data_IF_388047730572
#
_entry.id   IF_388047730572
#
_cell.length_a   1.000
_cell.length_b   1.000
_cell.length_c   1.000
_cell.angle_alpha   90.00
_cell.angle_beta   90.00
_cell.angle_gamma   90.00
#
_symmetry.space_group_name_H-M   'P 1'
#
loop_
_entity.id
_entity.type
_entity.pdbx_description
1 polymer ?
#
# COMPACT_ATOMS: atom_id res chain seq x y z
N UNK A 1 25.41 22.11 -1.77
CA UNK A 1 24.96 22.68 -0.76
C UNK A 1 22.98 22.65 -1.67
N UNK A 2 22.04 22.19 -0.74
CA UNK A 2 20.52 21.70 -0.82
C UNK A 2 20.14 22.95 -0.62
N UNK A 3 19.00 23.43 -1.82
CA UNK A 3 18.48 24.90 -1.20
C UNK A 3 17.69 24.16 0.08
N UNK A 4 16.82 25.27 0.86
CA UNK A 4 16.18 24.89 2.08
C UNK A 4 14.64 24.83 1.83
N UNK A 5 14.38 23.86 1.88
CA UNK A 5 13.31 23.29 1.87
C UNK A 5 12.86 22.18 0.73
N UNK A 6 14.21 21.91 0.31
CA UNK A 6 14.29 21.08 -0.85
C UNK A 6 14.20 19.11 -0.83
N UNK A 7 13.26 19.26 -0.33
CA UNK A 7 13.37 17.86 0.40
C UNK A 7 12.66 16.46 -0.40
N UNK A 8 12.14 17.25 -1.61
CA UNK A 8 12.00 16.03 -2.88
C UNK A 8 13.10 15.47 -3.39
N UNK A 9 13.21 14.26 -4.06
CA UNK A 9 14.41 13.93 -4.89
C UNK A 9 14.29 14.55 -6.02
N UNK A 10 15.30 15.01 -7.07
CA UNK A 10 15.65 15.55 -8.34
C UNK A 10 15.09 15.17 -9.21
N UNK A 11 14.84 15.71 -10.03
CA UNK A 11 13.77 15.51 -11.25
C UNK A 11 14.99 14.15 -12.22
N UNK A 12 14.57 13.34 -12.80
CA UNK A 12 14.86 12.56 -13.78
C UNK A 12 15.49 13.90 -15.48
N UNK A 13 16.79 13.25 -15.89
CA UNK A 13 17.19 14.55 -17.00
C UNK A 13 15.96 14.63 -18.07
N UNK A 14 15.37 13.85 -18.01
CA UNK A 14 14.09 13.77 -19.09
C UNK A 14 12.96 14.57 -18.88
N UNK A 15 12.68 14.71 -17.40
CA UNK A 15 11.75 15.37 -16.66
C UNK A 15 12.01 17.14 -16.51
N UNK A 16 13.04 17.08 -16.26
CA UNK A 16 14.11 18.31 -16.48
C UNK A 16 13.97 19.05 -17.92
N UNK A 17 14.42 18.48 -18.98
CA UNK A 17 14.26 18.51 -20.33
C UNK A 17 13.05 19.17 -20.96
N UNK A 18 11.86 18.32 -20.17
CA UNK A 18 10.15 18.54 -20.52
C UNK A 18 10.30 19.89 -19.84
N UNK A 19 10.15 20.26 -18.21
CA UNK A 19 10.28 21.41 -17.48
C UNK A 19 10.85 22.52 -18.19
N UNK A 20 11.71 22.39 -18.88
CA UNK A 20 12.12 23.33 -19.57
C UNK A 20 11.70 23.51 -20.76
N UNK A 21 11.44 22.66 -21.57
CA UNK A 21 10.54 23.27 -22.89
C UNK A 21 9.48 24.07 -22.25
N UNK A 22 8.43 23.67 -21.38
CA UNK A 22 7.01 24.31 -20.94
C UNK A 22 7.52 25.72 -20.61
N UNK A 23 8.41 25.96 -19.56
CA UNK A 23 8.52 27.14 -19.58
C UNK A 23 9.36 28.01 -20.60
N UNK A 24 10.23 28.01 -21.54
CA UNK A 24 10.53 28.49 -22.62
C UNK A 24 9.22 28.86 -23.80
N UNK A 25 8.05 27.82 -23.80
CA UNK A 25 7.05 27.85 -24.33
C UNK A 25 5.78 28.82 -24.01
N UNK A 26 5.89 28.47 -22.77
CA UNK A 26 4.85 29.02 -21.94
C UNK A 26 4.95 30.02 -20.76
N UNK A 27 6.10 29.89 -19.98
CA UNK A 27 6.26 30.48 -19.03
C UNK A 27 6.19 29.79 -17.91
N UNK A 28 6.02 30.76 -16.69
CA UNK A 28 5.84 29.90 -15.17
C UNK A 28 4.39 30.13 -15.28
N UNK A 29 3.74 29.25 -15.20
CA UNK A 29 2.20 29.54 -15.15
C UNK A 29 1.59 28.94 -13.67
N UNK A 30 2.28 28.27 -12.83
CA UNK A 30 2.41 27.86 -11.50
C UNK A 30 3.11 28.79 -10.69
N UNK A 31 2.31 29.80 -9.81
CA UNK A 31 3.36 30.13 -8.93
C UNK A 31 4.35 29.34 -8.06
N UNK A 32 5.19 29.94 -8.05
CA UNK A 32 6.16 29.52 -6.95
C UNK A 32 5.73 29.86 -5.42
N UNK A 33 5.80 29.41 -4.46
CA UNK A 33 5.44 29.63 -3.35
C UNK A 33 6.84 29.66 -2.31
N UNK A 34 6.76 30.33 -1.79
CA UNK A 34 8.25 31.26 -0.97
C UNK A 34 7.66 31.55 0.22
N UNK A 35 8.32 31.57 1.16
CA UNK A 35 8.27 31.93 2.91
C UNK A 35 8.34 33.79 2.93
N UNK A 36 8.43 34.23 4.07
CA UNK A 36 8.06 35.62 4.55
C UNK A 36 10.20 36.33 4.48
N UNK A 37 10.78 35.28 3.96
CA UNK A 37 12.20 35.78 4.14
C UNK A 37 12.81 35.42 2.36
N UNK A 38 12.24 34.98 1.86
CA UNK A 38 12.10 35.02 0.60
C UNK A 38 12.79 33.39 0.09
N UNK A 39 12.64 32.33 0.75
CA UNK A 39 13.39 30.98 0.72
C UNK A 39 11.97 30.67 0.14
N UNK A 40 12.48 29.73 -1.34
CA UNK A 40 11.28 28.85 -1.72
C UNK A 40 10.90 27.63 -0.80
N UNK A 41 9.23 27.49 -1.09
CA UNK A 41 9.06 26.12 -0.51
C UNK A 41 8.55 24.96 -1.25
N UNK A 42 8.01 25.82 -2.58
CA UNK A 42 7.52 25.04 -4.01
C UNK A 42 8.04 25.62 -5.15
N UNK A 43 8.52 25.12 -6.09
CA UNK A 43 9.19 25.45 -7.06
C UNK A 43 10.31 25.25 -7.48
N UNK A 44 11.39 24.61 -6.39
CA UNK A 44 12.55 24.78 -6.71
C UNK A 44 13.41 24.97 -8.28
N UNK A 45 12.80 23.73 -8.84
CA UNK A 45 13.10 23.37 -10.17
C UNK A 45 12.55 24.81 -11.05
N UNK A 46 11.78 24.96 -10.94
CA UNK A 46 11.12 26.15 -11.87
C UNK A 46 11.55 27.31 -11.73
N UNK A 47 12.30 27.83 -10.11
CA UNK A 47 13.02 29.05 -9.82
C UNK A 47 14.36 28.43 -10.50
N UNK A 48 14.60 27.47 -10.29
CA UNK A 48 16.31 27.55 -11.29
C UNK A 48 16.15 27.88 -12.47
N UNK A 49 14.98 27.14 -13.05
CA UNK A 49 14.81 26.93 -14.85
C UNK A 49 14.62 28.82 -15.12
N UNK A 50 13.78 29.42 -14.15
CA UNK A 50 13.11 30.63 -15.06
C UNK A 50 14.28 31.52 -14.56
N UNK A 51 15.27 31.75 -13.27
CA UNK A 51 16.52 32.01 -13.31
C UNK A 51 17.41 31.81 -14.39
N UNK A 52 17.34 30.74 -15.10
CA UNK A 52 18.92 30.70 -16.08
C UNK A 52 18.14 31.22 -17.42
N UNK A 53 17.07 31.04 -17.22
CA UNK A 53 16.29 31.97 -18.90
C UNK A 53 15.82 33.47 -18.58
N UNK A 54 15.85 33.89 -17.49
CA UNK A 54 15.40 35.71 -17.47
C UNK A 54 14.15 35.71 -17.38
N UNK A 55 13.02 34.57 -17.17
CA UNK A 55 11.78 34.99 -17.07
C UNK A 55 11.36 35.08 -16.00
N UNK A 56 10.61 36.36 -15.70
CA UNK A 56 9.50 36.84 -14.55
C UNK A 56 8.67 35.61 -14.36
N UNK A 57 8.24 35.52 -12.79
CA UNK A 57 7.67 34.18 -12.67
C UNK A 57 6.55 34.95 -11.33
N UNK A 58 5.44 34.39 -11.14
CA UNK A 58 4.53 34.90 -10.14
C UNK A 58 5.14 33.83 -8.95
N UNK A 59 4.81 34.67 -7.63
CA UNK A 59 5.38 34.09 -6.21
C UNK A 59 4.11 34.44 -5.37
N UNK A 60 3.76 33.35 -4.91
CA UNK A 60 2.77 33.25 -3.51
C UNK A 60 3.49 33.41 -2.38
N UNK A 61 3.65 34.14 -1.24
CA UNK A 61 3.96 34.83 -0.17
C UNK A 61 3.48 33.68 0.53
N UNK A 62 3.72 32.80 1.60
CA UNK A 62 3.18 31.96 2.78
C UNK A 62 3.95 32.37 4.08
N UNK A 63 3.08 33.52 5.08
CA UNK A 63 3.25 34.01 5.75
C UNK A 63 2.80 32.85 7.02
N UNK A 64 3.31 33.16 8.18
CA UNK A 64 3.10 32.50 9.66
C UNK A 64 3.32 30.98 9.90
N UNK A 65 4.01 30.63 8.70
CA UNK A 65 4.50 29.08 9.16
C UNK A 65 5.85 28.71 9.62
N UNK A 66 5.88 27.83 10.28
CA UNK A 66 6.98 27.28 11.37
C UNK A 66 7.85 26.90 10.34
N UNK A 67 9.19 26.30 10.34
CA UNK A 67 10.08 25.82 9.39
C UNK A 67 10.05 24.67 9.47
N UNK A 68 9.44 23.97 10.09
CA UNK A 68 8.44 21.96 10.10
C UNK A 68 7.46 21.77 9.39
N UNK A 69 6.89 22.88 9.15
CA UNK A 69 5.00 23.45 8.95
C UNK A 69 5.70 23.41 7.20
N UNK A 70 6.49 24.95 7.02
CA UNK A 70 7.20 24.73 5.60
C UNK A 70 7.66 23.54 5.16
N UNK A 71 8.63 22.66 5.81
CA UNK A 71 8.95 21.73 4.86
C UNK A 71 7.90 20.48 4.81
N UNK A 72 6.98 20.17 5.85
CA UNK A 72 5.29 19.41 5.50
C UNK A 72 4.70 20.20 4.55
N UNK A 73 4.71 21.25 4.50
CA UNK A 73 4.08 21.60 3.08
C UNK A 73 4.72 21.73 1.64
N UNK A 74 5.93 21.62 1.65
CA UNK A 74 7.04 21.31 0.62
C UNK A 74 6.70 19.67 0.12
N UNK A 75 6.70 19.05 1.20
CA UNK A 75 5.92 17.82 1.03
C UNK A 75 4.99 17.20 0.21
N UNK A 76 4.18 18.28 0.83
CA UNK A 76 2.57 17.59 0.87
C UNK A 76 1.53 18.29 -0.87
N UNK A 77 2.61 19.13 -1.22
CA UNK A 77 2.27 20.00 -2.85
C UNK A 77 3.15 18.99 -3.75
N UNK A 78 3.90 18.22 -3.28
CA UNK A 78 4.63 17.73 -4.53
C UNK A 78 4.16 16.45 -4.40
N UNK A 79 3.79 15.57 -3.04
CA UNK A 79 3.72 14.55 -3.25
C UNK A 79 2.32 13.96 -4.32
N UNK A 80 1.19 15.23 -4.11
CA UNK A 80 0.23 15.15 -4.81
C UNK A 80 0.35 15.80 -6.51
N UNK A 81 1.04 15.61 -6.84
CA UNK A 81 1.60 16.25 -8.47
C UNK A 81 2.25 15.36 -9.18
N UNK A 82 3.37 14.44 -8.87
CA UNK A 82 4.61 13.62 -9.36
C UNK A 82 4.04 12.38 -9.14
N UNK A 83 4.29 11.59 -10.28
CA UNK A 83 4.39 10.11 -10.39
C UNK A 83 5.91 9.57 -9.77
N UNK A 84 5.82 9.50 -8.21
CA UNK A 84 7.03 9.06 -8.00
C UNK A 84 7.04 7.21 -8.01
N UNK A 85 8.22 6.59 -8.07
CA UNK A 85 8.50 5.48 -8.04
C UNK A 85 8.39 5.11 -6.80
N UNK A 86 8.65 3.92 -6.75
CA UNK A 86 8.33 3.21 -4.77
C UNK A 86 9.16 3.35 -3.98
N UNK A 87 10.48 4.15 -4.50
CA UNK A 87 12.08 3.92 -3.70
C UNK A 87 11.82 5.61 -3.70
N UNK A 88 11.37 6.33 -4.03
CA UNK A 88 10.68 7.90 -4.46
C UNK A 88 9.71 8.37 -3.38
N UNK A 89 9.36 7.15 -3.35
CA UNK A 89 7.71 7.24 -1.92
C UNK A 89 8.55 6.93 -1.12
N UNK A 90 9.39 6.00 -0.57
CA UNK A 90 9.78 5.57 0.32
C UNK A 90 11.22 6.49 1.65
N UNK A 91 11.28 6.97 0.23
CA UNK A 91 12.69 8.38 0.63
C UNK A 91 12.07 9.45 1.18
N UNK A 92 10.69 9.95 0.98
CA UNK A 92 9.94 11.11 1.08
C UNK A 92 9.34 10.58 2.46
N UNK A 93 8.64 9.33 2.41
CA UNK A 93 8.21 9.15 3.90
C UNK A 93 9.49 9.43 5.25
N UNK A 94 10.36 8.61 4.83
CA UNK A 94 11.59 8.75 5.81
C UNK A 94 11.67 9.67 5.70
N UNK A 95 12.15 11.21 5.12
CA UNK A 95 12.00 12.52 5.56
C UNK A 95 10.92 13.17 6.29
N UNK A 96 9.54 12.60 5.63
CA UNK A 96 8.75 13.26 6.77
C UNK A 96 8.39 12.69 7.95
N UNK A 97 8.66 11.22 8.69
CA UNK A 97 9.02 10.97 9.80
C UNK A 97 9.92 11.24 10.53
N UNK A 98 11.30 11.75 9.69
CA UNK A 98 12.96 12.63 10.62
C UNK A 98 12.04 13.96 11.09
N UNK A 99 10.65 14.40 10.14
CA UNK A 99 10.91 16.03 10.73
C UNK A 99 9.72 15.97 11.40
N UNK A 100 8.49 14.78 11.88
CA UNK A 100 7.56 14.89 12.78
C UNK A 100 7.72 13.67 13.24
N UNK A 101 8.39 12.98 14.01
CA UNK A 101 8.53 11.65 14.38
C UNK A 101 7.24 11.53 15.70
N UNK A 102 6.50 12.04 15.89
CA UNK A 102 5.75 12.03 17.13
C UNK A 102 4.26 12.01 15.88
N UNK A 103 4.22 12.51 14.89
CA UNK A 103 2.85 12.31 14.35
C UNK A 103 2.35 10.44 13.84
N UNK A 104 1.89 9.97 14.16
CA UNK A 104 0.92 9.12 14.17
C UNK A 104 1.19 8.36 12.26
N UNK A 105 1.35 6.92 11.85
CA UNK A 105 1.57 6.49 10.73
C UNK A 105 0.52 6.75 9.74
N UNK A 106 -0.71 6.83 10.60
CA UNK A 106 -2.05 7.51 9.85
C UNK A 106 -2.12 8.92 9.39
N UNK A 107 -1.63 9.77 9.67
CA UNK A 107 -1.34 10.99 10.21
C UNK A 107 -0.78 11.51 8.52
N UNK A 108 0.86 10.89 8.82
CA UNK A 108 1.55 10.78 7.43
C UNK A 108 1.17 10.56 6.04
N UNK A 109 0.14 9.41 6.34
CA UNK A 109 0.20 8.45 5.01
C UNK A 109 -1.04 9.77 4.81
N UNK A 110 -2.12 10.34 5.54
CA UNK A 110 -2.67 11.56 5.10
C UNK A 110 -2.39 12.57 4.42
N UNK A 111 -1.19 13.01 5.23
CA UNK A 111 -0.70 14.80 4.28
C UNK A 111 0.05 14.00 3.01
N UNK A 112 1.17 12.90 2.99
CA UNK A 112 1.63 12.22 1.66
C UNK A 112 0.41 11.44 0.93
N UNK A 113 -0.64 11.13 1.03
CA UNK A 113 -1.55 10.54 0.26
C UNK A 113 -0.78 8.50 -0.33
N UNK A 114 -0.49 8.53 0.53
CA UNK A 114 0.13 6.91 0.78
C UNK A 114 -0.72 6.09 1.27
N UNK A 115 -0.20 4.89 1.40
CA UNK A 115 -0.88 3.77 2.19
C UNK A 115 -0.24 3.72 3.68
N UNK A 116 -1.30 3.71 4.64
CA UNK A 116 -0.26 3.73 6.38
C UNK A 116 0.29 1.85 6.79
N UNK A 117 0.54 1.21 6.04
CA UNK A 117 1.14 0.33 6.13
C UNK A 117 2.65 0.92 5.22
N UNK A 118 2.92 1.20 4.16
CA UNK A 118 4.06 1.96 3.58
C UNK A 118 4.84 2.27 4.50
N UNK A 119 4.13 3.54 4.81
CA UNK A 119 4.82 4.70 6.23
C UNK A 119 4.62 3.54 7.46
N UNK A 120 4.44 2.43 7.91
CA UNK A 120 4.50 1.39 9.07
C UNK A 120 5.54 0.93 8.79
N UNK A 121 5.84 0.35 7.22
CA UNK A 121 7.25 -0.30 7.62
C UNK A 121 8.40 0.69 7.07
N UNK A 122 8.51 1.93 6.85
CA UNK A 122 9.70 2.41 6.75
C UNK A 122 10.17 3.30 8.09
N UNK A 123 9.33 3.60 8.63
CA UNK A 123 9.16 3.30 10.38
C UNK A 123 10.04 2.71 10.78
N UNK A 124 9.17 1.37 11.12
CA UNK A 124 10.32 0.27 11.38
C UNK A 124 11.66 0.03 11.07
N UNK A 125 11.95 -0.22 9.53
CA UNK A 125 12.82 0.40 9.69
C UNK A 125 14.08 1.14 9.88
N UNK A 126 13.23 2.41 9.76
CA UNK A 126 14.42 3.51 10.42
C UNK A 126 14.32 3.42 11.99
N UNK A 127 13.07 2.72 12.61
CA UNK A 127 13.55 2.68 14.09
C UNK A 127 14.81 1.76 13.95
N UNK A 128 14.85 0.26 13.82
CA UNK A 128 15.18 -0.36 13.80
C UNK A 128 16.99 -0.33 13.66
N UNK A 129 17.33 0.25 12.80
CA UNK A 129 18.20 1.11 12.33
C UNK A 129 18.87 2.15 13.35
N UNK A 130 17.93 2.65 14.25
CA UNK A 130 18.26 3.85 14.89
C UNK A 130 18.21 5.30 14.18
N UNK A 131 17.66 5.55 13.34
CA UNK A 131 17.40 6.31 12.76
C UNK A 131 16.33 7.54 12.91
N UNK A 132 14.74 7.03 13.65
CA UNK A 132 14.36 7.15 14.27
C UNK A 132 14.22 6.94 15.70
N UNK A 133 13.98 7.93 16.65
CA UNK A 133 13.61 7.70 18.12
C UNK A 133 12.33 6.77 18.28
N UNK A 134 12.43 5.99 19.13
CA UNK A 134 10.87 5.18 19.84
C UNK A 134 10.08 5.91 20.70
N UNK A 135 8.86 6.75 19.94
CA UNK A 135 8.33 7.04 20.75
C UNK A 135 7.01 6.57 20.81
N UNK A 136 6.88 6.20 22.47
CA UNK A 136 5.79 5.67 23.37
C UNK A 136 4.35 5.95 22.82
N UNK A 137 4.19 7.51 22.58
CA UNK A 137 2.86 8.16 22.17
C UNK A 137 2.88 8.80 21.07
N UNK A 138 2.15 8.67 19.73
CA UNK A 138 1.59 9.48 18.92
C UNK A 138 0.47 10.12 18.51
N UNK A 139 0.73 11.11 17.63
CA UNK A 139 -0.40 12.21 17.76
C UNK A 139 -1.36 11.31 16.55
N UNK A 140 -2.33 11.39 16.71
CA UNK A 140 -3.25 10.78 15.56
C UNK A 140 -3.66 12.18 14.58
N UNK A 141 -4.66 11.70 13.52
CA UNK A 141 -5.20 12.72 12.82
C UNK A 141 -5.99 13.90 13.59
N UNK A 142 -6.68 13.70 14.48
CA UNK A 142 -7.67 14.02 15.93
C UNK A 142 -6.50 15.28 16.76
N UNK A 143 -5.58 14.89 16.21
CA UNK A 143 -4.22 15.87 17.99
C UNK A 143 -4.38 14.86 18.89
N UNK A 144 -4.85 13.13 19.07
CA UNK A 144 -5.21 12.74 20.46
C UNK A 144 -3.98 12.12 20.54
N UNK A 145 -2.98 11.89 21.63
CA UNK A 145 -1.75 11.27 21.89
C UNK A 145 -2.74 10.06 22.11
N UNK A 146 -2.00 8.75 21.18
CA UNK A 146 -2.10 7.23 21.28
C UNK A 146 -0.98 6.53 21.30
N UNK A 147 -1.29 5.13 22.24
CA UNK A 147 -0.06 4.33 22.12
C UNK A 147 0.34 4.25 20.91
N UNK A 148 1.84 4.31 20.86
CA UNK A 148 2.35 3.61 19.65
C UNK A 148 1.93 2.31 19.39
N UNK A 149 2.41 1.41 19.89
CA UNK A 149 1.86 0.43 20.30
C UNK A 149 0.82 -0.27 20.67
N UNK A 150 -0.37 -1.16 20.45
CA UNK A 150 -1.26 -1.60 21.21
C UNK A 150 -1.18 -2.72 22.30
N UNK A 151 -1.17 -1.97 23.67
CA UNK A 151 -0.99 -3.38 24.70
C UNK A 151 -1.70 -4.95 23.97
N UNK A 152 -0.71 -5.44 23.49
CA UNK A 152 -1.20 -7.17 23.24
C UNK A 152 -2.38 -7.23 24.50
N UNK A 153 -3.69 -7.22 24.66
CA UNK A 153 -4.37 -7.85 25.26
C UNK A 153 -3.37 -8.97 26.01
N UNK A 154 -3.29 -9.00 27.45
CA UNK A 154 -2.62 -10.25 28.08
C UNK A 154 -3.34 -11.12 27.89
N UNK A 155 -3.10 -12.32 27.27
CA UNK A 155 -4.25 -13.97 27.32
C UNK A 155 -4.48 -13.92 28.56
N UNK A 156 -5.75 -13.55 28.53
CA UNK A 156 -6.74 -14.18 29.83
C UNK A 156 -6.22 -15.23 29.96
N UNK A 157 -5.53 -15.81 31.27
CA UNK A 157 -5.16 -17.21 31.81
C UNK A 157 -5.70 -17.87 30.88
N UNK A 158 -5.46 -19.09 30.23
CA UNK A 158 -5.30 -19.59 29.01
C UNK A 158 -7.02 -20.24 29.20
N UNK A 159 -8.17 -19.86 28.09
CA UNK A 159 -9.57 -20.10 28.13
C UNK A 159 -9.28 -21.67 28.30
N UNK A 160 -10.14 -22.18 29.57
CA UNK A 160 -10.27 -23.05 30.14
C UNK A 160 -10.17 -24.38 28.65
N UNK A 161 -9.89 -25.55 29.08
CA UNK A 161 -10.07 -26.12 26.95
C UNK A 161 -10.93 -25.95 26.96
N UNK A 162 -11.11 -25.57 25.57
CA UNK A 162 -12.65 -25.58 24.64
C UNK A 162 -12.28 -27.27 25.09
N UNK A 163 -13.37 -27.89 25.28
CA UNK A 163 -13.90 -29.31 25.15
C UNK A 163 -13.60 -29.39 23.65
N UNK A 164 -12.94 -30.20 23.44
CA UNK A 164 -11.62 -31.07 22.39
C UNK A 164 -12.88 -30.82 21.36
N UNK A 165 -13.19 -30.25 20.55
CA UNK A 165 -14.07 -30.13 19.10
C UNK A 165 -14.11 -31.21 18.93
N UNK A 166 -15.17 -31.87 18.62
CA UNK A 166 -15.63 -33.24 18.23
C UNK A 166 -14.49 -33.71 16.86
N UNK A 167 -13.62 -34.80 16.98
CA UNK A 167 -12.80 -34.80 15.69
C UNK A 167 -13.83 -34.60 14.63
N UNK A 168 -13.66 -33.66 13.44
CA UNK A 168 -15.02 -34.04 12.38
C UNK A 168 -15.18 -35.56 12.39
N UNK A 169 -16.40 -35.70 12.16
CA UNK A 169 -16.83 -36.71 12.11
C UNK A 169 -15.91 -37.43 10.90
N UNK A 170 -15.32 -38.69 11.38
CA UNK A 170 -14.51 -39.50 10.34
C UNK A 170 -15.39 -40.09 9.33
N UNK A 171 -15.24 -39.61 8.45
CA UNK A 171 -16.59 -39.41 7.08
C UNK A 171 -15.43 -40.43 6.58
N UNK A 172 -15.51 -41.47 6.54
CA UNK A 172 -14.74 -42.92 6.00
C UNK A 172 -14.93 -42.35 4.74
N UNK A 173 -13.95 -42.50 4.08
CA UNK A 173 -13.56 -41.94 2.99
C UNK A 173 -14.06 -43.17 1.97
N UNK A 174 -15.64 -43.29 1.51
CA UNK A 174 -16.15 -44.42 0.88
C UNK A 174 -15.05 -44.15 -0.63
N UNK A 175 -14.12 -45.14 -0.73
CA UNK A 175 -13.61 -45.51 -1.79
C UNK A 175 -14.42 -45.96 -2.80
N UNK A 176 -15.06 -45.10 -4.37
CA UNK A 176 -15.71 -45.88 -5.01
C UNK A 176 -15.29 -47.03 -5.28
N UNK A 177 -16.54 -47.94 -5.72
CA UNK A 177 -16.28 -49.49 -6.34
C UNK A 177 -15.53 -49.49 -7.26
N UNK A 178 -14.88 -50.51 -7.38
CA UNK A 178 -13.55 -50.60 -7.89
C UNK A 178 -13.52 -50.54 -9.46
N UNK A 179 -15.37 -51.40 -9.97
CA UNK A 179 -15.97 -50.02 -11.63
C UNK A 179 -15.84 -48.68 -11.75
N UNK A 180 -16.02 -48.19 -11.04
CA UNK A 180 -16.22 -46.66 -10.76
C UNK A 180 -15.06 -45.51 -10.36
N UNK A 181 -13.54 -46.63 -10.23
CA UNK A 181 -12.50 -45.85 -10.04
C UNK A 181 -12.12 -45.00 -10.77
N UNK A 182 -11.45 -45.85 -12.22
CA UNK A 182 -11.44 -45.10 -13.77
C UNK A 182 -11.81 -44.40 -14.26
N UNK A 183 -13.19 -44.62 -14.32
CA UNK A 183 -14.18 -43.76 -14.89
C UNK A 183 -14.02 -42.28 -14.07
N UNK A 184 -14.43 -42.20 -12.89
CA UNK A 184 -14.32 -40.71 -11.97
C UNK A 184 -13.03 -40.27 -11.73
N UNK A 185 -12.17 -41.39 -12.14
CA UNK A 185 -10.32 -40.58 -12.07
C UNK A 185 -10.34 -39.99 -13.47
N UNK A 186 -10.52 -40.54 -14.66
CA UNK A 186 -10.77 -39.93 -15.77
C UNK A 186 -11.37 -38.46 -16.31
N UNK A 187 -12.54 -38.73 -15.48
CA UNK A 187 -13.65 -37.53 -15.31
C UNK A 187 -13.12 -36.07 -14.60
N UNK A 188 -12.27 -36.77 -13.46
CA UNK A 188 -11.50 -35.15 -12.45
C UNK A 188 -10.75 -35.32 -13.33
N UNK A 189 -9.82 -35.95 -14.12
CA UNK A 189 -8.23 -35.67 -14.91
C UNK A 189 -9.00 -34.38 -16.09
N UNK A 190 -10.25 -34.81 -17.22
CA UNK A 190 -10.49 -33.53 -18.01
C UNK A 190 -11.46 -32.49 -16.86
N UNK A 191 -12.02 -32.83 -15.98
CA UNK A 191 -12.17 -31.27 -15.55
C UNK A 191 -11.30 -30.32 -14.61
N UNK A 192 -10.16 -31.38 -14.65
CA UNK A 192 -8.85 -30.07 -13.85
C UNK A 192 -8.07 -29.77 -15.11
N UNK A 193 -8.40 -30.28 -16.29
CA UNK A 193 -7.93 -29.71 -17.43
C UNK A 193 -7.98 -28.76 -17.69
N UNK A 194 -9.51 -28.66 -18.10
CA UNK A 194 -10.26 -28.07 -18.59
C UNK A 194 -10.94 -26.37 -17.51
N UNK A 195 -10.40 -26.61 -16.24
CA UNK A 195 -10.39 -25.72 -15.21
C UNK A 195 -8.96 -25.12 -15.01
N UNK A 196 -7.98 -25.76 -15.73
CA UNK A 196 -6.64 -24.80 -15.70
C UNK A 196 -6.29 -24.39 -16.99
N UNK A 197 -6.74 -24.69 -17.82
CA UNK A 197 -7.05 -23.58 -19.21
C UNK A 197 -7.93 -22.77 -18.93
N UNK A 198 -9.12 -22.74 -18.14
CA UNK A 198 -9.67 -21.65 -18.12
C UNK A 198 -9.50 -20.62 -17.05
N UNK A 199 -8.29 -21.07 -16.22
CA UNK A 199 -7.57 -20.13 -15.07
C UNK A 199 -6.76 -19.79 -15.87
N UNK A 200 -6.15 -20.33 -16.96
CA UNK A 200 -5.22 -19.47 -17.39
C UNK A 200 -5.36 -18.46 -18.51
N UNK A 201 -7.00 -18.64 -19.15
CA UNK A 201 -7.30 -17.33 -19.85
C UNK A 201 -7.77 -16.47 -19.48
N UNK A 202 -8.38 -16.57 -18.00
CA UNK A 202 -8.38 -15.58 -17.63
C UNK A 202 -8.19 -14.96 -16.20
N UNK A 203 -7.07 -15.51 -15.96
CA UNK A 203 -5.71 -14.41 -15.06
C UNK A 203 -6.37 -14.53 -13.74
N UNK A 204 -6.69 -16.06 -13.54
CA UNK A 204 -7.61 -16.03 -11.81
C UNK A 204 -8.22 -14.45 -11.79
N UNK A 205 -9.42 -14.37 -12.83
CA UNK A 205 -10.46 -13.58 -12.22
C UNK A 205 -11.58 -14.39 -11.61
N UNK A 206 -12.89 -13.57 -10.94
CA UNK A 206 -13.42 -14.21 -10.06
C UNK A 206 -14.79 -15.34 -10.31
N UNK A 207 -14.61 -15.00 -12.00
CA UNK A 207 -15.51 -16.28 -12.83
C UNK A 207 -15.00 -17.82 -12.57
N UNK A 208 -13.26 -17.95 -12.54
CA UNK A 208 -12.52 -19.46 -12.81
C UNK A 208 -12.96 -19.72 -11.01
N UNK A 209 -12.86 -19.06 -9.74
CA UNK A 209 -13.13 -19.15 -8.70
C UNK A 209 -14.56 -19.93 -8.36
N UNK A 210 -15.76 -19.53 -9.41
CA UNK A 210 -16.68 -19.39 -8.72
C UNK A 210 -16.84 -20.84 -9.70
N UNK A 211 -16.56 -21.27 -10.68
CA UNK A 211 -16.83 -22.62 -11.54
C UNK A 211 -15.86 -23.65 -10.72
N UNK A 212 -14.81 -23.70 -10.13
CA UNK A 212 -14.29 -23.98 -9.04
C UNK A 212 -15.30 -24.69 -8.13
N UNK A 213 -15.89 -23.91 -7.70
CA UNK A 213 -16.60 -24.24 -6.43
C UNK A 213 -17.51 -24.68 -6.99
N UNK A 214 -18.36 -24.69 -7.89
CA UNK A 214 -19.47 -25.39 -8.43
C UNK A 214 -19.23 -26.88 -9.15
N UNK A 215 -17.75 -26.96 -9.22
CA UNK A 215 -17.25 -28.40 -9.64
C UNK A 215 -17.64 -29.61 -8.21
N UNK A 216 -16.74 -28.45 -7.42
CA UNK A 216 -16.27 -29.18 -6.21
C UNK A 216 -17.80 -29.60 -5.68
N UNK A 217 -18.87 -28.66 -5.73
CA UNK A 217 -20.05 -29.12 -4.89
C UNK A 217 -20.71 -30.46 -5.72
N UNK A 218 -20.54 -30.41 -7.41
CA UNK A 218 -21.10 -31.10 -8.38
C UNK A 218 -20.34 -32.94 -7.52
N UNK A 219 -18.86 -32.66 -7.46
CA UNK A 219 -18.38 -33.99 -6.97
C UNK A 219 -19.12 -34.08 -5.70
N UNK A 220 -19.23 -33.45 -4.53
CA UNK A 220 -19.48 -34.11 -3.54
C UNK A 220 -21.42 -34.58 -3.35
N UNK A 221 -21.62 -33.98 -4.18
CA UNK A 221 -23.43 -34.77 -4.56
C UNK A 221 -23.40 -35.74 -4.90
N UNK A 222 -22.37 -36.00 -5.90
CA UNK A 222 -22.14 -37.66 -7.05
C UNK A 222 -21.47 -38.35 -6.19
N UNK A 223 -20.63 -38.06 -4.76
CA UNK A 223 -19.92 -39.23 -3.79
C UNK A 223 -21.58 -38.96 -3.23
N UNK A 224 -22.60 -38.44 -2.58
CA UNK A 224 -23.37 -38.93 -1.81
C UNK A 224 -24.11 -39.71 -2.23
N UNK A 225 -24.70 -39.14 -3.49
CA UNK A 225 -25.05 -40.48 -4.19
C UNK A 225 -24.91 -41.82 -4.84
N UNK A 226 -23.74 -41.83 -4.74
CA UNK A 226 -23.14 -43.39 -4.74
C UNK A 226 -22.96 -44.20 -3.17
N UNK A 227 -23.04 -43.01 -1.79
CA UNK A 227 -23.24 -43.98 -0.74
C UNK A 227 -24.45 -44.15 -0.65
N UNK A 228 -25.80 -42.88 -0.99
CA UNK A 228 -27.13 -43.84 -0.63
C UNK A 228 -27.38 -44.72 -1.89
N UNK A 229 -26.72 -45.10 -2.64
CA UNK A 229 -26.63 -46.28 -3.42
C UNK A 229 -26.67 -47.78 -2.44
N UNK A 230 -25.10 -47.34 -1.97
CA UNK A 230 -24.91 -48.80 -1.41
C UNK A 230 -25.15 -48.70 0.03
N UNK A 231 -26.20 -47.77 0.77
CA UNK A 231 -26.67 -48.38 1.87
C UNK A 231 -28.64 -48.79 1.40
N UNK A 232 -28.67 -48.93 -0.06
CA UNK A 232 -30.10 -49.34 -0.66
C UNK A 232 -29.79 -50.94 -1.10
N UNK A 233 -28.84 -51.69 -0.59
CA UNK A 233 -28.81 -53.09 -1.42
C UNK A 233 -28.26 -53.56 0.26
#
# INVERSE_FOLDING_TARGET
MNAPYQLMPPLSPVEMAELRASIEAHGVQVPIIVDEHGNTIDGHHRQKLAAELGIEYPREVREGLSDDEKRMLALTLNTKRRMLTPEQIREVIGKALHIAPERSDRHVAADLRVDHKTVASVRREQEDVGKLPHIEKRIDTQGRRQPATKPTAVSTPARKPSKPKAPPPVVERVVPPPELREPLAEFDAVVKAELDKLERVTYGKPAAYALRRVCNRLRAAVSELLRAAKAGV
#
